data_IF_968766623237
#
_entry.id   IF_968766623237
#
_cell.length_a   1.000
_cell.length_b   1.000
_cell.length_c   1.000
_cell.angle_alpha   90.00
_cell.angle_beta   90.00
_cell.angle_gamma   90.00
#
_symmetry.space_group_name_H-M   'P 1'
#
loop_
_entity.id
_entity.type
_entity.pdbx_description
1 polymer ?
#
# COMPACT_ATOMS: atom_id res chain seq x y z
N UNK A 1 15.50 -20.11 -6.82
CA UNK A 1 14.71 -21.06 -5.53
C UNK A 1 14.56 -19.51 -4.87
N UNK A 2 13.39 -19.19 -4.43
CA UNK A 2 12.76 -18.20 -4.39
C UNK A 2 13.28 -17.71 -2.51
N UNK A 3 13.59 -17.23 -2.45
CA UNK A 3 14.20 -16.28 -0.93
C UNK A 3 13.26 -16.03 -0.19
N UNK A 4 11.54 -15.95 -0.66
CA UNK A 4 10.72 -15.12 0.15
C UNK A 4 10.48 -15.32 1.20
N UNK A 5 10.55 -14.26 2.67
CA UNK A 5 10.76 -14.08 3.67
C UNK A 5 9.42 -13.69 3.82
N UNK A 6 8.39 -14.73 4.54
CA UNK A 6 7.31 -14.69 5.47
C UNK A 6 7.63 -13.79 6.61
N UNK A 7 6.61 -12.20 6.87
CA UNK A 7 6.97 -11.62 7.71
C UNK A 7 6.20 -12.55 9.18
N UNK A 8 6.93 -12.61 10.06
CA UNK A 8 6.45 -13.50 11.40
C UNK A 8 5.23 -13.10 11.96
N UNK A 9 4.51 -13.56 12.13
CA UNK A 9 3.53 -12.81 13.14
C UNK A 9 2.28 -12.75 12.16
N UNK A 10 2.43 -12.15 10.61
CA UNK A 10 0.90 -11.85 9.78
C UNK A 10 0.87 -13.70 9.23
N UNK A 11 -0.85 -13.58 9.43
CA UNK A 11 -1.43 -14.50 9.03
C UNK A 11 -1.85 -14.62 7.91
N UNK A 12 -1.18 -15.72 6.73
CA UNK A 12 -2.46 -15.48 5.48
C UNK A 12 -2.43 -17.08 5.37
N UNK A 13 -2.95 -17.70 6.16
CA UNK A 13 -3.71 -18.82 5.69
C UNK A 13 -4.98 -18.89 6.17
N UNK A 14 -5.99 -20.01 5.83
CA UNK A 14 -7.20 -20.36 5.71
C UNK A 14 -7.87 -19.28 4.65
N UNK A 15 -7.13 -19.46 3.05
CA UNK A 15 -7.91 -19.01 2.34
C UNK A 15 -8.31 -17.44 2.12
N UNK A 16 -7.19 -16.75 2.96
CA UNK A 16 -7.61 -15.13 3.10
C UNK A 16 -7.47 -14.57 1.80
N UNK A 17 -8.04 -13.56 1.48
CA UNK A 17 -7.18 -12.71 0.54
C UNK A 17 -6.42 -11.57 0.82
N UNK A 18 -6.66 -11.15 1.87
CA UNK A 18 -5.67 -10.33 2.77
C UNK A 18 -5.26 -11.00 4.10
N UNK A 19 -4.00 -11.04 4.72
CA UNK A 19 -3.56 -11.43 6.02
C UNK A 19 -4.48 -10.74 7.26
N UNK A 20 -4.55 -11.52 8.59
CA UNK A 20 -4.53 -11.28 9.27
C UNK A 20 -3.29 -10.80 10.72
N UNK A 21 -3.42 -9.37 10.94
CA UNK A 21 -2.33 -9.44 11.91
C UNK A 21 -2.92 -9.13 13.54
N UNK A 22 -1.53 -8.91 13.88
CA UNK A 22 -2.13 -9.22 15.30
C UNK A 22 -3.32 -8.11 16.15
N UNK A 23 -3.91 -8.84 16.90
CA UNK A 23 -5.00 -7.42 17.68
C UNK A 23 -3.98 -6.28 18.58
N UNK A 24 -4.12 -4.89 18.03
CA UNK A 24 -3.29 -4.45 18.65
C UNK A 24 -3.75 -3.79 20.49
N UNK A 25 -2.84 -3.87 21.02
CA UNK A 25 -3.11 -3.36 22.46
C UNK A 25 -3.57 -2.15 22.33
N UNK A 26 -2.85 -1.22 22.28
CA UNK A 26 -3.49 0.35 22.45
C UNK A 26 -2.88 0.94 20.96
N UNK A 27 -3.45 2.38 20.23
CA UNK A 27 -3.28 2.93 19.05
C UNK A 27 -2.33 4.58 19.53
N UNK A 28 -1.22 4.99 19.42
CA UNK A 28 -0.84 6.00 19.12
C UNK A 28 -1.27 6.70 17.57
N UNK A 29 -2.22 7.96 17.71
CA UNK A 29 -2.70 8.30 16.85
C UNK A 29 -1.70 9.70 16.47
N UNK A 30 -1.51 9.52 15.28
CA UNK A 30 -0.69 10.49 14.82
C UNK A 30 -1.69 11.51 13.16
N UNK A 31 -1.69 12.38 13.63
CA UNK A 31 -2.83 13.42 12.61
C UNK A 31 -1.85 14.29 11.67
N UNK A 32 -1.79 13.69 10.43
CA UNK A 32 -0.83 13.93 9.18
C UNK A 32 -1.58 15.18 8.58
N UNK A 33 -2.73 15.55 8.98
CA UNK A 33 -3.39 16.72 8.31
C UNK A 33 -2.47 18.35 8.27
N UNK A 34 -2.30 18.60 7.42
CA UNK A 34 -1.13 19.73 7.24
C UNK A 34 0.28 19.55 7.16
N UNK A 35 0.56 18.50 7.24
CA UNK A 35 1.95 17.48 6.90
C UNK A 35 2.50 17.47 5.17
N UNK A 36 3.62 17.89 5.06
CA UNK A 36 4.01 17.97 3.58
C UNK A 36 3.78 16.77 3.03
N UNK A 37 3.51 16.43 1.17
CA UNK A 37 3.73 15.59 1.33
C UNK A 37 5.08 14.22 1.45
N UNK A 38 6.49 14.80 1.61
CA UNK A 38 7.39 14.23 1.98
C UNK A 38 6.91 13.55 3.36
N UNK A 39 6.39 14.30 4.62
CA UNK A 39 6.47 13.98 5.34
C UNK A 39 5.61 12.81 5.67
N UNK A 40 4.46 12.76 4.55
CA UNK A 40 3.11 11.99 4.70
C UNK A 40 3.51 10.55 4.24
N UNK A 41 4.71 10.73 3.02
CA UNK A 41 5.14 9.53 2.79
C UNK A 41 6.02 8.93 3.70
N UNK A 42 6.93 9.23 4.70
CA UNK A 42 7.84 9.06 5.62
C UNK A 42 7.40 8.42 6.54
N UNK A 43 6.30 9.33 6.92
CA UNK A 43 5.28 8.59 8.46
C UNK A 43 4.64 6.93 7.80
N UNK A 44 3.88 7.20 6.83
CA UNK A 44 3.37 5.97 6.20
C UNK A 44 4.12 4.69 6.12
N UNK A 45 5.22 4.78 4.99
CA UNK A 45 6.45 4.00 4.88
C UNK A 45 6.87 3.60 6.74
N UNK A 46 6.76 4.19 7.28
CA UNK A 46 7.72 4.02 9.02
C UNK A 46 6.39 3.35 9.62
N UNK A 47 4.92 3.93 9.46
CA UNK A 47 4.06 3.24 10.32
C UNK A 47 3.87 1.83 9.45
N UNK A 48 4.36 1.12 7.97
CA UNK A 48 4.09 -0.25 7.96
C UNK A 48 4.82 -1.20 8.51
N UNK A 49 6.09 -0.47 9.09
CA UNK A 49 7.06 -1.05 9.60
C UNK A 49 6.86 -1.29 11.50
N UNK A 50 6.28 -0.17 11.35
CA UNK A 50 5.68 -0.17 13.30
C UNK A 50 4.89 -0.79 13.46
N UNK A 51 3.83 -1.49 12.47
CA UNK A 51 2.47 -2.17 12.74
C UNK A 51 2.70 -3.15 12.33
N UNK A 52 3.66 -4.04 12.12
CA UNK A 52 3.91 -5.70 11.51
C UNK A 52 4.57 -6.31 12.75
N UNK A 53 4.45 -7.53 13.15
CA UNK A 53 2.46 -7.77 13.13
C UNK A 53 1.83 -7.47 13.97
N UNK A 54 1.85 -6.46 14.88
CA UNK A 54 1.39 -5.95 16.09
C UNK A 54 0.95 -4.65 15.50
N UNK A 55 -0.61 -3.97 15.49
CA UNK A 55 0.06 -2.55 15.09
C UNK A 55 0.27 -1.53 16.09
N UNK A 56 0.54 -0.39 15.83
CA UNK A 56 0.58 0.15 16.97
C UNK A 56 0.55 1.81 17.06
N UNK A 57 0.33 1.90 15.44
CA UNK A 57 0.34 3.48 15.10
C UNK A 57 -1.20 3.67 14.23
N UNK A 58 -2.03 4.63 14.40
CA UNK A 58 -2.82 4.95 12.94
C UNK A 58 -2.37 6.44 12.62
N UNK A 59 -2.59 6.16 11.57
CA UNK A 59 -2.28 7.52 10.83
C UNK A 59 -3.69 8.52 10.36
N UNK A 60 -4.08 9.54 10.52
CA UNK A 60 -4.75 10.55 10.05
C UNK A 60 -4.99 11.29 8.81
N UNK A 61 -4.68 11.03 8.03
CA UNK A 61 -4.42 12.01 7.05
C UNK A 61 -5.93 13.03 6.12
N UNK A 62 -7.20 12.70 7.07
CA UNK A 62 -8.43 13.11 6.60
C UNK A 62 -9.31 13.30 8.09
N UNK A 63 -10.90 13.81 7.66
CA UNK A 63 -11.60 13.49 8.81
C UNK A 63 -12.00 12.28 8.95
N UNK A 64 -12.22 11.37 7.36
CA UNK A 64 -13.18 9.74 7.56
C UNK A 64 -12.30 8.97 8.61
N UNK A 65 -11.41 9.27 8.30
CA UNK A 65 -10.03 8.51 8.78
C UNK A 65 -10.57 8.50 10.79
N UNK A 66 -10.98 9.82 11.00
CA UNK A 66 -11.00 10.24 12.55
C UNK A 66 -12.34 9.66 13.01
N UNK A 67 -13.53 9.55 11.89
CA UNK A 67 -14.72 8.88 12.04
C UNK A 67 -14.49 7.55 12.26
N UNK A 68 -13.81 6.51 11.19
CA UNK A 68 -13.67 5.32 11.29
C UNK A 68 -13.24 4.69 12.45
N UNK A 69 -12.12 5.36 12.58
CA UNK A 69 -10.90 5.15 13.87
C UNK A 69 -12.16 5.00 15.68
N UNK A 70 -12.92 6.34 15.45
CA UNK A 70 -13.80 6.07 16.70
C UNK A 70 -14.94 5.26 16.43
N UNK A 71 -15.25 5.17 15.28
CA UNK A 71 -17.13 4.12 15.43
C UNK A 71 -16.30 2.72 14.86
N UNK A 72 -15.37 2.09 14.63
CA UNK A 72 -15.05 0.82 14.89
C UNK A 72 -14.34 0.17 15.32
N UNK A 73 -12.97 1.43 15.78
CA UNK A 73 -11.55 0.79 16.58
C UNK A 73 -11.90 1.44 17.78
N UNK A 74 -12.85 2.18 18.53
CA UNK A 74 -12.89 2.73 19.62
C UNK A 74 -13.08 2.27 21.47
N UNK A 75 -13.19 1.03 20.89
CA UNK A 75 -12.51 -0.20 22.01
C UNK A 75 -11.49 -0.21 22.32
N UNK A 76 -10.61 -0.33 21.19
CA UNK A 76 -9.09 0.03 21.36
C UNK A 76 -8.22 1.26 22.17
N UNK A 77 -7.38 0.86 23.09
CA UNK A 77 -6.98 2.14 24.03
C UNK A 77 -6.26 3.01 22.93
N UNK A 78 -6.46 4.64 23.08
CA UNK A 78 -5.54 5.47 22.28
C UNK A 78 -5.56 6.49 22.62
N UNK A 79 -4.23 6.66 22.20
CA UNK A 79 -3.17 8.53 22.84
C UNK A 79 -3.62 9.24 21.27
N UNK A 80 -3.44 10.49 21.69
CA UNK A 80 -3.43 10.82 19.72
C UNK A 80 -2.19 11.72 20.52
N UNK A 81 -1.02 12.08 19.64
CA UNK A 81 -0.01 12.47 19.21
C UNK A 81 -0.03 13.92 19.27
N UNK A 82 0.62 15.30 20.54
CA UNK A 82 0.45 16.23 20.51
C UNK A 82 1.18 17.19 18.62
N UNK A 83 2.07 16.64 18.48
CA UNK A 83 2.73 16.87 17.01
C UNK A 83 2.09 16.94 16.13
N UNK A 84 2.53 18.08 15.02
CA UNK A 84 1.31 18.29 14.16
C UNK A 84 2.70 19.10 13.25
N UNK A 85 1.93 18.80 11.79
CA UNK A 85 2.99 19.30 10.53
C UNK A 85 3.81 18.92 10.42
N UNK A 86 4.95 19.06 10.20
CA UNK A 86 6.41 18.47 9.91
C UNK A 86 7.31 17.70 10.80
N UNK A 87 6.82 18.18 12.12
CA UNK A 87 7.27 17.96 13.40
C UNK A 87 6.55 16.58 13.76
N UNK A 88 6.07 15.77 13.49
CA UNK A 88 5.20 14.58 13.57
C UNK A 88 6.30 13.30 13.36
N UNK A 89 6.83 14.10 12.02
CA UNK A 89 7.78 12.88 11.30
C UNK A 89 9.05 12.34 12.63
N UNK A 90 9.52 13.61 13.48
CA UNK A 90 10.67 13.59 14.41
C UNK A 90 9.97 13.01 15.33
N UNK A 91 8.87 13.25 16.21
CA UNK A 91 8.35 12.57 17.34
C UNK A 91 7.93 10.50 16.91
N UNK A 92 7.66 10.79 15.64
CA UNK A 92 7.44 9.28 14.84
C UNK A 92 8.60 8.21 14.70
N UNK A 93 9.70 9.05 14.84
CA UNK A 93 11.10 8.64 14.04
C UNK A 93 11.81 8.08 16.05
N UNK A 94 11.44 9.49 17.13
CA UNK A 94 11.99 8.87 18.26
C UNK A 94 11.92 7.94 18.90
N UNK A 95 10.07 7.99 18.94
CA UNK A 95 9.15 6.75 19.37
C UNK A 95 9.26 5.40 19.10
N UNK A 96 9.59 5.44 17.67
CA UNK A 96 9.62 3.92 17.40
C UNK A 96 10.94 3.45 16.25
N UNK A 97 12.03 4.60 16.79
CA UNK A 97 13.60 4.11 16.22
C UNK A 97 13.90 2.44 15.81
N UNK A 98 13.42 1.81 16.90
CA UNK A 98 13.70 0.54 17.18
C UNK A 98 13.13 -0.31 15.32
N UNK A 99 12.11 0.20 14.98
CA UNK A 99 11.20 -0.39 13.80
C UNK A 99 12.29 -0.29 12.64
N UNK A 100 13.07 0.43 12.57
CA UNK A 100 13.84 0.94 11.03
C UNK A 100 15.47 0.71 11.60
N UNK A 101 16.09 -0.03 9.81
CA UNK A 101 17.31 -0.14 10.18
C UNK A 101 17.88 1.23 9.08
N UNK A 102 17.24 2.25 8.75
CA UNK A 102 18.17 3.01 8.11
C UNK A 102 16.91 3.88 6.89
N UNK A 103 17.77 5.20 5.99
CA UNK A 103 16.92 5.86 5.31
C UNK A 103 16.80 5.40 3.72
N UNK A 104 15.98 5.12 2.75
CA UNK A 104 15.93 5.17 1.66
C UNK A 104 15.28 6.20 0.62
N UNK A 105 16.20 7.05 -0.14
CA UNK A 105 16.26 8.14 -0.55
C UNK A 105 15.74 7.91 -1.69
N UNK A 106 14.46 8.38 -2.17
CA UNK A 106 14.05 8.47 -3.40
C UNK A 106 14.48 9.75 -4.36
N UNK A 107 14.06 9.58 -5.46
CA UNK A 107 14.72 10.64 -6.48
C UNK A 107 13.36 11.45 -6.73
N UNK A 108 13.58 12.66 -6.55
CA UNK A 108 12.40 13.43 -6.44
C UNK A 108 12.23 14.06 -8.35
N UNK A 109 13.32 13.66 -9.01
CA UNK A 109 13.51 14.27 -10.46
C UNK A 109 12.96 13.12 -11.14
N UNK A 110 12.25 11.45 -10.36
CA UNK A 110 11.84 10.29 -10.85
C UNK A 110 11.13 9.69 -9.99
N UNK A 111 9.68 10.31 -10.38
CA UNK A 111 8.57 9.94 -9.12
C UNK A 111 8.09 8.02 -9.21
N UNK A 112 8.56 7.54 -9.64
CA UNK A 112 8.59 6.34 -10.06
C UNK A 112 9.39 5.51 -9.26
N UNK A 113 11.01 6.24 -8.88
CA UNK A 113 11.54 5.95 -7.99
C UNK A 113 11.08 5.90 -6.19
N UNK A 114 9.88 6.18 -6.15
CA UNK A 114 9.01 6.17 -4.76
C UNK A 114 8.09 4.66 -4.48
N UNK A 115 8.13 4.31 -5.92
CA UNK A 115 7.38 2.93 -5.22
C UNK A 115 8.53 1.93 -5.39
N UNK A 116 9.46 1.84 -6.27
CA UNK A 116 10.64 1.20 -5.76
C UNK A 116 11.25 1.46 -4.58
N UNK A 117 11.19 2.42 -3.92
CA UNK A 117 11.99 2.68 -2.55
C UNK A 117 10.53 2.30 -1.47
N UNK A 118 9.56 2.07 -1.63
CA UNK A 118 8.45 1.60 -1.07
C UNK A 118 8.95 0.17 -0.68
N UNK A 119 9.08 -0.47 -1.94
CA UNK A 119 9.16 -1.96 -2.24
C UNK A 119 10.60 -2.12 -1.14
N UNK A 120 11.73 -1.49 -1.64
CA UNK A 120 13.07 -1.68 -0.77
C UNK A 120 12.65 -1.40 1.01
N UNK A 121 11.98 -0.40 1.19
CA UNK A 121 11.37 -0.08 2.70
C UNK A 121 10.53 -1.61 3.26
N UNK A 122 10.60 -2.44 2.71
CA UNK A 122 9.51 -3.23 3.37
C UNK A 122 10.80 -4.51 3.76
N UNK A 123 11.56 -4.62 2.89
CA UNK A 123 12.90 -5.43 2.45
C UNK A 123 13.60 -5.37 3.68
N UNK A 124 14.32 -3.90 3.29
CA UNK A 124 15.46 -3.67 4.31
C UNK A 124 15.29 -2.89 5.54
N UNK A 125 13.44 -2.71 5.95
CA UNK A 125 13.50 -2.04 7.12
C UNK A 125 13.73 -0.66 7.09
N UNK A 126 13.09 -0.11 5.95
CA UNK A 126 14.04 1.44 5.82
C UNK A 126 13.08 2.40 5.47
N UNK A 127 12.86 3.30 6.08
CA UNK A 127 12.05 4.81 6.07
C UNK A 127 12.21 5.45 4.53
N UNK A 128 11.58 6.03 3.90
CA UNK A 128 11.72 6.23 2.47
C UNK A 128 11.24 7.74 2.88
N UNK A 129 12.48 8.78 2.07
CA UNK A 129 13.11 10.19 2.78
C UNK A 129 13.29 10.83 1.55
N UNK A 130 13.11 12.15 1.41
CA UNK A 130 13.53 13.07 0.57
C UNK A 130 15.13 13.06 0.83
N UNK A 131 15.87 13.64 -0.12
CA UNK A 131 17.18 14.30 0.00
C UNK A 131 17.40 15.25 0.70
N UNK A 132 16.49 16.19 1.08
CA UNK A 132 16.59 16.90 2.47
C UNK A 132 16.64 16.06 3.71
N UNK A 133 15.09 15.34 4.04
CA UNK A 133 15.16 14.80 4.96
C UNK A 133 16.14 13.79 5.59
N UNK A 134 16.46 13.04 4.32
CA UNK A 134 17.98 12.18 4.74
C UNK A 134 19.33 12.99 5.31
N UNK A 135 19.70 14.27 4.38
CA UNK A 135 20.66 15.07 5.22
C UNK A 135 20.34 15.74 6.53
N UNK A 136 18.90 16.23 7.13
CA UNK A 136 19.32 16.35 7.99
C UNK A 136 18.90 15.36 9.31
N UNK A 137 18.49 14.55 8.98
CA UNK A 137 18.75 12.95 9.91
C UNK A 137 19.64 12.20 10.20
N UNK A 138 20.46 12.20 8.90
CA UNK A 138 21.81 11.77 9.24
C UNK A 138 22.86 12.89 9.99
N UNK A 139 22.66 13.68 9.86
CA UNK A 139 22.93 15.04 10.89
C UNK A 139 22.49 14.84 12.48
N UNK A 140 21.47 15.14 12.17
CA UNK A 140 20.35 14.93 13.45
C UNK A 140 20.68 13.16 14.62
N UNK A 141 20.40 12.03 13.74
CA UNK A 141 20.40 11.14 14.71
C UNK A 141 21.29 9.89 13.99
N UNK A 142 21.95 10.23 12.99
CA UNK A 142 22.83 9.28 12.90
C UNK A 142 22.53 8.00 11.92
N UNK A 143 21.49 8.55 11.83
CA UNK A 143 20.27 7.03 10.53
C UNK A 143 21.19 6.90 9.18
N UNK A 144 21.77 5.60 9.02
CA UNK A 144 22.27 5.09 7.99
C UNK A 144 21.72 5.37 6.77
N UNK A 145 22.66 5.61 5.71
CA UNK A 145 21.46 5.41 4.56
C UNK A 145 21.58 3.99 3.66
N UNK A 146 20.50 3.03 3.34
CA UNK A 146 20.76 1.92 3.34
C UNK A 146 20.02 1.90 1.50
N UNK A 147 20.08 3.00 0.91
CA UNK A 147 19.95 2.41 -0.38
C UNK A 147 19.36 4.27 -0.73
N UNK A 148 19.95 5.32 -2.07
CA UNK A 148 20.39 6.46 -2.99
C UNK A 148 19.27 6.11 -3.94
N UNK A 149 18.29 6.24 -4.20
CA UNK A 149 17.93 6.08 -5.80
C UNK A 149 18.00 7.00 -6.68
N UNK A 150 19.05 8.08 -6.34
CA UNK A 150 19.11 8.93 -7.33
C UNK A 150 20.57 8.82 -8.16
N UNK A 151 21.25 7.56 -7.24
CA UNK A 151 22.00 7.11 -8.09
C UNK A 151 22.59 5.76 -8.97
N UNK A 152 20.91 5.55 -9.29
CA UNK A 152 20.89 4.18 -9.86
C UNK A 152 20.51 4.10 -11.70
N UNK A 153 20.48 6.08 -11.72
CA UNK A 153 20.43 6.05 -13.49
C UNK A 153 19.89 5.96 -14.47
N UNK A 154 18.79 5.44 -13.84
CA UNK A 154 17.42 4.94 -14.68
C UNK A 154 16.94 6.02 -15.86
N UNK A 155 16.78 5.74 -17.01
CA UNK A 155 16.17 6.70 -18.42
C UNK A 155 14.82 6.64 -18.22
N UNK A 156 13.68 5.79 -17.81
CA UNK A 156 12.70 6.13 -18.18
C UNK A 156 12.04 4.55 -17.10
N UNK A 157 10.70 4.87 -17.23
CA UNK A 157 10.11 3.68 -15.69
C UNK A 157 9.98 2.48 -16.14
N UNK A 158 10.12 2.15 -17.38
CA UNK A 158 10.36 0.52 -18.14
C UNK A 158 11.83 0.24 -17.02
N UNK A 159 12.85 0.65 -17.46
CA UNK A 159 13.63 0.18 -16.85
C UNK A 159 14.36 0.23 -15.97
N UNK A 160 13.31 1.05 -14.98
CA UNK A 160 13.59 1.59 -13.42
C UNK A 160 12.95 -0.04 -13.09
N UNK A 161 11.24 -0.27 -13.32
CA UNK A 161 10.64 -1.14 -12.45
C UNK A 161 10.72 -2.67 -13.66
N UNK A 162 11.71 -2.82 -14.75
CA UNK A 162 12.57 -4.14 -15.22
C UNK A 162 13.50 -4.42 -14.01
N UNK A 163 14.50 -3.47 -13.88
CA UNK A 163 15.57 -3.37 -12.80
C UNK A 163 14.73 -3.96 -11.20
N UNK A 164 13.46 -2.95 -10.83
CA UNK A 164 13.17 -3.72 -9.61
C UNK A 164 12.87 -5.21 -10.27
N UNK A 165 11.68 -5.19 -10.79
CA UNK A 165 11.19 -7.30 -10.93
C UNK A 165 12.57 -7.83 -10.48
N UNK A 166 13.95 -7.37 -11.49
CA UNK A 166 15.28 -8.62 -10.91
C UNK A 166 15.45 -8.65 -9.93
N UNK A 167 15.38 -7.20 -8.89
CA UNK A 167 16.14 -7.34 -7.87
C UNK A 167 15.20 -7.35 -6.73
N UNK A 168 14.28 -7.02 -6.52
CA UNK A 168 13.54 -7.08 -5.63
C UNK A 168 12.38 -7.87 -5.89
N UNK A 169 11.76 -7.92 -6.86
CA UNK A 169 10.24 -9.18 -6.57
C UNK A 169 10.70 -10.80 -6.34
N UNK A 170 11.96 -11.30 -6.40
CA UNK A 170 12.25 -12.06 -5.94
C UNK A 170 11.90 -12.49 -4.39
N UNK A 171 12.61 -11.44 -3.79
CA UNK A 171 12.36 -10.89 -2.49
C UNK A 171 11.15 -10.29 -1.39
N UNK A 172 9.90 -10.19 -2.41
CA UNK A 172 8.71 -9.92 -2.10
C UNK A 172 7.55 -10.70 -1.41
N UNK A 173 6.91 -10.42 -1.06
CA UNK A 173 5.82 -11.61 -0.58
C UNK A 173 5.08 -12.28 -1.75
N UNK A 174 4.90 -13.12 -1.82
CA UNK A 174 4.22 -14.29 -2.50
C UNK A 174 2.58 -13.97 -2.87
N UNK A 175 2.55 -13.46 -1.61
CA UNK A 175 0.52 -13.29 -1.65
C UNK A 175 0.18 -12.24 -2.50
N UNK A 176 0.82 -11.00 -2.63
CA UNK A 176 0.14 -10.00 -3.01
C UNK A 176 1.51 -9.04 -4.16
N UNK A 177 1.00 -8.48 -5.02
CA UNK A 177 1.07 -6.94 -6.06
C UNK A 177 0.79 -6.10 -5.77
N UNK A 178 1.07 -4.82 -6.28
CA UNK A 178 0.55 -3.95 -6.19
C UNK A 178 0.31 -2.70 -7.48
N UNK A 179 -0.07 -2.58 -7.94
CA UNK A 179 -0.33 -1.15 -8.41
C UNK A 179 -0.30 -0.21 -7.81
N UNK A 180 0.49 1.35 -7.84
CA UNK A 180 -0.07 1.93 -7.45
C UNK A 180 0.41 3.48 -7.98
N UNK A 181 0.11 4.70 -8.32
CA UNK A 181 0.40 6.02 -8.40
C UNK A 181 1.63 6.57 -7.73
N UNK A 182 2.58 6.68 -8.29
CA UNK A 182 4.01 6.98 -7.08
C UNK A 182 3.62 8.77 -6.86
N UNK A 183 2.83 9.29 -7.15
CA UNK A 183 1.66 10.46 -6.87
C UNK A 183 1.24 10.26 -5.39
N UNK A 184 0.37 9.09 -5.03
CA UNK A 184 -0.58 8.80 -3.82
C UNK A 184 0.72 8.19 -3.12
N UNK A 185 1.18 9.57 -2.18
CA UNK A 185 2.38 9.31 -0.97
C UNK A 185 1.56 8.70 0.64
N UNK A 186 0.47 8.39 0.56
CA UNK A 186 -0.59 7.75 1.50
C UNK A 186 -1.12 6.82 1.50
N UNK A 187 -1.97 6.40 2.14
CA UNK A 187 -3.01 5.32 1.95
C UNK A 187 -2.09 4.09 1.83
N UNK A 188 -2.09 3.05 0.75
CA UNK A 188 -1.74 1.93 0.92
C UNK A 188 -0.65 1.52 1.14
N UNK A 189 0.52 2.23 0.85
CA UNK A 189 2.09 2.31 1.67
C UNK A 189 2.39 1.93 2.67
N UNK A 190 1.39 2.02 3.59
CA UNK A 190 1.85 1.72 4.92
C UNK A 190 2.03 -0.25 5.19
N UNK A 191 0.92 -0.48 4.16
CA UNK A 191 0.24 -2.21 4.35
C UNK A 191 1.36 -2.40 3.52
N UNK A 192 1.72 -1.85 2.15
CA UNK A 192 2.53 -2.50 1.37
C UNK A 192 4.07 -3.07 1.88
N UNK A 193 4.33 -1.46 2.52
CA UNK A 193 5.62 -2.31 3.96
C UNK A 193 5.67 -3.01 4.52
N UNK A 194 4.27 -2.96 5.21
CA UNK A 194 4.31 -4.09 6.21
C UNK A 194 4.07 -5.75 5.72
N UNK A 195 3.71 -5.41 4.68
CA UNK A 195 3.37 -7.02 4.61
C UNK A 195 4.49 -7.40 3.41
N UNK A 196 5.79 -6.36 2.58
CA UNK A 196 6.77 -6.73 1.86
C UNK A 196 6.13 -6.88 0.30
N UNK A 197 5.70 -5.69 0.00
CA UNK A 197 4.77 -6.32 -1.38
C UNK A 197 5.65 -5.43 -2.43
N UNK A 198 5.63 -6.43 -3.32
CA UNK A 198 6.09 -5.83 -4.78
C UNK A 198 5.21 -4.23 -5.39
N UNK A 199 5.78 -3.44 -5.47
CA UNK A 199 5.05 -1.53 -5.92
C UNK A 199 5.24 -1.67 -7.54
N UNK A 200 4.74 -1.61 -8.40
CA UNK A 200 4.82 -1.03 -9.69
C UNK A 200 3.95 0.11 -10.15
N UNK A 201 4.36 0.43 -11.46
CA UNK A 201 2.85 1.46 -11.89
C UNK A 201 3.85 1.54 -13.61
N UNK A 202 2.68 0.92 -14.23
CA UNK A 202 2.74 0.87 -15.70
C UNK A 202 1.64 0.86 -16.40
N UNK A 203 2.04 1.20 -17.61
CA UNK A 203 0.69 1.42 -18.56
C UNK A 203 0.19 0.19 -19.12
N UNK A 204 -0.73 -0.61 -19.29
CA UNK A 204 -0.90 -1.85 -19.44
C UNK A 204 -1.62 -2.03 -20.99
N UNK A 205 -1.77 -0.26 -21.56
CA UNK A 205 -1.77 -0.39 -22.88
C UNK A 205 -0.88 -0.31 -23.77
N UNK A 206 0.15 0.00 -23.41
CA UNK A 206 1.78 0.08 -23.98
C UNK A 206 2.13 -1.12 -24.57
N UNK A 207 1.87 -1.39 -25.36
CA UNK A 207 2.13 -2.99 -25.51
C UNK A 207 3.54 -3.13 -26.76
N UNK A 208 3.58 -1.85 -27.23
CA UNK A 208 4.40 -2.06 -28.22
C UNK A 208 6.14 -1.66 -27.70
N UNK A 209 7.32 -2.67 -27.55
CA UNK A 209 8.38 -3.12 -27.56
C UNK A 209 9.35 -1.70 -28.07
N UNK A 210 9.99 -1.15 -26.33
CA UNK A 210 10.91 -0.59 -26.30
C UNK A 210 12.22 -0.95 -27.08
N UNK A 211 12.52 -0.78 -28.51
CA UNK A 211 13.83 -0.99 -28.88
C UNK A 211 15.07 -0.59 -28.15
N UNK A 212 15.10 0.38 -27.70
CA UNK A 212 16.42 0.85 -26.35
C UNK A 212 16.25 0.29 -25.24
N UNK A 213 15.05 -1.04 -24.93
CA UNK A 213 15.48 -1.34 -23.31
C UNK A 213 14.53 -3.11 -23.46
N UNK A 214 15.59 -3.79 -24.16
CA UNK A 214 15.35 -5.20 -24.61
C UNK A 214 14.24 -5.48 -25.08
N UNK A 215 13.74 -4.83 -26.08
CA UNK A 215 12.64 -4.84 -26.65
C UNK A 215 11.58 -5.32 -25.67
N UNK A 216 11.48 -4.81 -24.45
CA UNK A 216 10.15 -4.55 -23.60
C UNK A 216 9.65 -3.60 -23.52
N UNK A 217 7.95 -4.14 -23.59
CA UNK A 217 7.26 -3.03 -23.52
C UNK A 217 6.47 -3.01 -22.05
N UNK A 218 6.06 -2.12 -21.69
CA UNK A 218 5.21 -2.02 -20.22
C UNK A 218 3.95 -3.25 -19.60
N UNK A 219 3.65 -3.56 -20.59
CA UNK A 219 2.30 -4.32 -21.13
C UNK A 219 3.63 -5.94 -20.88
N UNK A 220 4.29 -6.21 -21.35
CA UNK A 220 4.82 -7.06 -21.82
C UNK A 220 5.75 -7.55 -19.73
N UNK A 221 6.33 -6.49 -19.33
CA UNK A 221 7.14 -6.05 -18.68
C UNK A 221 5.64 -6.16 -17.34
N UNK A 222 4.74 -5.79 -17.49
CA UNK A 222 3.09 -6.37 -16.25
C UNK A 222 2.92 -7.76 -16.02
N UNK A 223 3.14 -8.25 -17.48
CA UNK A 223 2.62 -9.97 -17.80
C UNK A 223 4.05 -10.77 -16.72
N UNK A 224 4.90 -10.49 -17.12
CA UNK A 224 6.17 -10.97 -16.33
C UNK A 224 6.61 -10.72 -15.07
N UNK A 225 5.93 -9.73 -14.47
CA UNK A 225 5.58 -9.37 -13.08
C UNK A 225 4.60 -10.20 -12.23
N UNK A 226 3.34 -10.27 -13.55
CA UNK A 226 2.21 -11.35 -12.82
C UNK A 226 2.82 -12.61 -12.40
N UNK A 227 3.23 -13.21 -13.56
CA UNK A 227 3.22 -14.64 -14.13
C UNK A 227 4.49 -15.09 -12.77
N UNK A 228 4.79 -14.33 -12.08
CA UNK A 228 5.26 -14.67 -11.13
C UNK A 228 4.84 -15.03 -9.59
N UNK A 229 2.91 -14.97 -10.04
CA UNK A 229 2.43 -15.35 -8.68
C UNK A 229 1.26 -16.25 -9.07
N UNK A 230 1.18 -16.81 -7.74
CA UNK A 230 0.18 -18.51 -7.67
C UNK A 230 -1.46 -18.18 -8.30
N UNK A 231 -1.88 -18.61 -9.20
CA UNK A 231 -3.26 -18.57 -8.53
C UNK A 231 -4.13 -18.02 -7.47
N UNK A 232 -5.23 -16.66 -7.56
CA UNK A 232 -5.12 -16.59 -6.19
C UNK A 232 -4.43 -15.47 -5.50
N UNK A 233 -3.24 -15.16 -5.87
CA UNK A 233 -2.46 -13.91 -5.30
C UNK A 233 -3.30 -12.62 -5.34
N UNK A 234 -3.18 -11.72 -4.71
CA UNK A 234 -4.32 -10.81 -4.58
C UNK A 234 -3.22 -9.64 -5.44
N UNK A 235 -4.41 -9.06 -6.37
CA UNK A 235 -3.65 -7.84 -7.12
C UNK A 235 -4.32 -6.31 -6.14
N UNK A 236 -3.63 -5.85 -5.97
CA UNK A 236 -4.00 -4.24 -4.78
C UNK A 236 -3.92 -3.19 -5.53
N UNK A 237 -4.08 -2.14 -5.09
CA UNK A 237 -4.00 -0.77 -5.52
C UNK A 237 -4.87 -0.35 -7.02
N UNK A 238 -4.34 -0.14 -7.92
CA UNK A 238 -5.16 0.22 -9.18
C UNK A 238 -4.03 0.31 -10.47
N UNK A 239 -4.77 0.72 -11.50
CA UNK A 239 -4.24 0.85 -12.63
C UNK A 239 -3.99 2.07 -13.60
N UNK A 240 -3.10 2.64 -14.39
CA UNK A 240 -3.13 3.92 -15.28
C UNK A 240 -4.63 3.94 -16.15
N UNK A 241 -4.81 1.93 -16.83
CA UNK A 241 -6.00 1.77 -17.61
C UNK A 241 -6.66 0.63 -16.72
N UNK A 242 -7.62 0.96 -16.35
CA UNK A 242 -8.29 -0.26 -15.85
C UNK A 242 -9.12 -1.28 -16.67
N UNK A 243 -9.46 -0.87 -17.83
CA UNK A 243 -10.01 -2.21 -18.82
C UNK A 243 -8.41 -3.07 -19.08
N UNK A 244 -7.63 -2.73 -19.75
CA UNK A 244 -6.30 -3.60 -19.94
C UNK A 244 -5.70 -3.88 -18.10
N UNK A 245 -5.88 -3.33 -17.24
CA UNK A 245 -5.19 -3.51 -16.35
C UNK A 245 -6.19 -4.62 -15.32
N UNK A 246 -7.46 -4.81 -15.40
CA UNK A 246 -8.27 -5.96 -15.08
C UNK A 246 -8.26 -6.99 -15.98
N UNK A 247 -8.15 -6.90 -16.96
CA UNK A 247 -8.11 -8.11 -18.25
C UNK A 247 -6.69 -8.84 -18.20
N UNK A 248 -5.40 -7.93 -17.56
CA UNK A 248 -4.26 -8.69 -17.65
C UNK A 248 -4.23 -9.31 -16.17
N UNK A 249 -4.72 -9.13 -15.32
CA UNK A 249 -4.78 -9.48 -13.84
C UNK A 249 -5.51 -10.71 -13.79
N UNK A 250 -6.82 -10.91 -14.66
CA UNK A 250 -8.08 -12.02 -14.77
C UNK A 250 -7.23 -12.77 -15.96
N UNK A 251 -6.27 -12.73 -16.52
CA UNK A 251 -5.88 -13.35 -16.96
C UNK A 251 -4.49 -14.30 -16.55
N UNK A 252 -3.96 -13.62 -15.19
CA UNK A 252 -3.03 -13.99 -15.04
C UNK A 252 -3.41 -14.78 -13.47
N UNK A 253 -5.21 -14.88 -12.90
CA UNK A 253 -5.68 -15.15 -12.10
C UNK A 253 -5.50 -15.04 -10.98
N UNK A 254 -5.25 -13.22 -11.05
CA UNK A 254 -4.85 -12.59 -9.83
C UNK A 254 -6.44 -11.62 -9.08
N UNK A 255 -6.43 -11.46 -8.22
CA UNK A 255 -8.00 -11.29 -7.58
C UNK A 255 -7.38 -9.73 -7.59
N UNK A 256 -8.40 -9.03 -8.16
CA UNK A 256 -7.80 -7.01 -7.62
C UNK A 256 -8.97 -6.92 -6.75
N UNK A 257 -8.51 -6.19 -5.80
CA UNK A 257 -8.81 -5.39 -4.95
C UNK A 257 -8.52 -3.79 -4.87
N UNK A 258 -9.83 -3.00 -5.61
CA UNK A 258 -9.39 -1.45 -5.82
C UNK A 258 -8.79 -0.72 -4.41
N UNK A 259 -7.48 -0.80 -3.77
CA UNK A 259 -7.44 -0.63 -2.41
C UNK A 259 -6.00 0.90 -2.24
N UNK A 260 -6.06 1.83 -3.52
CA UNK A 260 -4.97 2.82 -3.70
C UNK A 260 -5.80 3.93 -2.72
N UNK A 261 -6.61 4.17 -2.50
CA UNK A 261 -7.17 4.48 -1.39
C UNK A 261 -7.69 4.35 -0.23
N UNK A 262 -7.05 3.35 0.07
CA UNK A 262 -7.32 2.67 1.29
C UNK A 262 -6.22 2.90 2.65
N UNK A 263 -6.70 3.43 4.00
CA UNK A 263 -5.57 4.02 4.59
C UNK A 263 -5.22 3.04 5.75
N UNK A 264 -4.45 2.52 6.32
CA UNK A 264 -3.98 1.80 7.54
C UNK A 264 -4.80 0.42 7.26
N UNK A 265 -4.70 -0.05 7.14
CA UNK A 265 -5.31 -1.17 6.40
C UNK A 265 -4.71 -2.76 7.22
N UNK A 266 -3.44 -2.60 7.45
CA UNK A 266 -2.74 -3.38 8.27
C UNK A 266 -3.44 -2.74 9.72
N UNK A 267 -4.05 -2.30 10.14
CA UNK A 267 -4.50 -2.02 11.88
C UNK A 267 -6.09 -2.53 11.15
N UNK A 268 -6.82 -2.23 10.28
CA UNK A 268 -7.75 -2.46 10.04
C UNK A 268 -8.25 -4.17 9.78
N UNK A 269 -7.27 -4.72 9.04
CA UNK A 269 -6.66 -6.04 9.16
C UNK A 269 -6.61 -7.05 10.35
N UNK A 270 -5.79 -6.45 11.27
CA UNK A 270 -5.79 -6.85 12.69
C UNK A 270 -7.27 -7.17 13.64
N UNK A 271 -8.36 -6.45 12.98
CA UNK A 271 -9.82 -6.93 14.48
C UNK A 271 -10.15 -7.56 13.58
N UNK A 272 -10.88 -8.91 14.18
CA UNK A 272 -11.64 -10.25 13.62
C UNK A 272 -12.64 -9.10 14.59
N UNK A 273 -14.15 -9.21 14.01
CA UNK A 273 -15.08 -8.72 14.43
C UNK A 273 -15.72 -10.62 14.78
N UNK A 274 -16.16 -10.72 15.98
CA UNK A 274 -16.70 -11.95 16.32
C UNK A 274 -17.94 -12.08 15.88
N UNK A 275 -18.35 -10.93 15.12
CA UNK A 275 -20.19 -11.57 14.96
C UNK A 275 -20.31 -10.76 13.09
N UNK A 276 -21.01 -11.26 12.12
CA UNK A 276 -21.04 -10.67 11.27
C UNK A 276 -22.49 -9.45 10.78
N UNK A 277 -22.65 -8.42 11.39
CA UNK A 277 -23.60 -7.33 11.27
C UNK A 277 -23.75 -7.01 9.80
N UNK A 278 -24.17 -8.19 9.34
CA UNK A 278 -25.03 -7.80 8.19
C UNK A 278 -26.45 -7.92 8.26
N UNK A 279 -27.02 -6.91 8.53
CA UNK A 279 -28.32 -6.97 8.34
C UNK A 279 -28.92 -7.84 7.24
N UNK A 280 -29.43 -9.39 7.28
CA UNK A 280 -30.20 -10.00 6.54
C UNK A 280 -30.86 -8.94 6.35
N UNK A 281 -31.14 -8.50 4.93
CA UNK A 281 -32.49 -7.82 4.41
C UNK A 281 -33.29 -8.98 4.00
N UNK A 282 -34.12 -8.94 4.07
CA UNK A 282 -35.39 -10.35 4.07
C UNK A 282 -35.34 -10.28 2.64
N UNK A 283 -34.82 -11.74 2.41
CA UNK A 283 -34.86 -12.09 0.89
C UNK A 283 -36.73 -12.01 0.78
N UNK A 284 -37.32 -11.45 -0.35
CA UNK A 284 -38.66 -10.77 -0.52
C UNK A 284 -39.54 -12.00 -0.85
N UNK A 285 -40.14 -12.38 0.45
CA UNK A 285 -41.20 -13.22 -0.03
C UNK A 285 -42.23 -12.63 -0.63
N UNK A 286 -42.29 -13.10 -1.82
CA UNK A 286 -43.68 -12.77 -2.63
C UNK A 286 -43.28 -11.20 -3.60
N UNK A 287 -42.58 -11.03 -4.45
CA UNK A 287 -43.11 -9.71 -5.22
C UNK A 287 -45.00 -9.62 -5.24
N UNK A 288 -45.50 -8.45 -4.62
CA UNK A 288 -46.66 -8.05 -4.66
C UNK A 288 -47.17 -7.91 -6.33
N UNK A 289 -48.30 -8.67 -6.90
CA UNK A 289 -48.55 -8.53 -8.38
C UNK A 289 -49.53 -7.57 -7.97
N UNK A 290 -48.29 -6.52 -8.47
CA UNK A 290 -48.99 -4.71 -8.83
C UNK A 290 -49.78 -4.88 -10.63
N UNK A 291 -51.12 -4.35 -10.74
CA UNK A 291 -51.86 -4.26 -11.84
C UNK A 291 -51.74 -3.30 -12.50
N UNK A 292 -50.29 -2.32 -12.62
CA UNK A 292 -49.76 -1.41 -13.99
C UNK A 292 -48.48 -0.66 -13.07
N UNK A 293 -48.17 0.00 -13.97
CA UNK A 293 -46.89 -0.26 -14.59
C UNK A 293 -45.54 -0.30 -14.34
N UNK A 294 -44.55 -0.54 -14.28
CA UNK A 294 -43.03 0.24 -13.95
C UNK A 294 -42.47 0.04 -12.29
N UNK A 295 -41.11 -1.17 -12.85
CA UNK A 295 -40.86 -1.27 -11.30
C UNK A 295 -39.26 -0.87 -11.84
N UNK A 296 -39.01 0.58 -10.50
CA UNK A 296 -37.65 0.88 -10.74
C UNK A 296 -36.95 0.43 -9.62
N UNK A 297 -35.48 -0.09 -10.15
CA UNK A 297 -34.73 -0.15 -8.93
C UNK A 297 -33.28 0.40 -9.25
N UNK A 298 -32.89 1.48 -8.24
CA UNK A 298 -31.69 2.15 -7.98
C UNK A 298 -30.91 1.43 -6.98
N UNK A 299 -29.53 0.86 -8.09
CA UNK A 299 -28.33 0.05 -7.80
C UNK A 299 -27.73 1.30 -7.67
N UNK A 300 -26.57 1.45 -6.58
CA UNK A 300 -25.52 2.58 -6.42
C UNK A 300 -24.60 1.98 -6.99
N UNK A 301 -24.59 2.27 -8.29
CA UNK A 301 -22.77 1.75 -8.63
C UNK A 301 -21.82 2.76 -8.03
N UNK A 302 -20.71 2.53 -7.33
CA UNK A 302 -19.80 3.41 -6.58
C UNK A 302 -18.88 3.85 -7.50
N UNK A 303 -19.25 5.08 -8.09
CA UNK A 303 -18.27 5.68 -8.89
C UNK A 303 -17.10 6.21 -8.00
N UNK A 304 -15.92 6.04 -8.27
CA UNK A 304 -14.98 6.42 -7.70
C UNK A 304 -14.59 7.84 -8.41
N UNK A 305 -14.87 8.76 -7.88
CA UNK A 305 -14.13 10.25 -8.58
C UNK A 305 -12.50 9.94 -8.41
N UNK A 306 -12.23 9.99 -9.63
CA UNK A 306 -10.52 10.27 -10.47
C UNK A 306 -10.68 11.92 -9.95
N UNK A 307 -9.85 12.46 -8.56
CA UNK A 307 -9.44 13.82 -8.57
C UNK A 307 -7.98 14.08 -8.44
#
# INVERSE_FOLDING_TARGET
MSNRREIEGIDWSGDRILPAFQAPQALTVFDLRGASAEVQLSAVTMAGLINRPQPKVYLITSDEEVFWLKEALGSIPQETSVANGDGILAVLLIGYRTAIQGMIIYNPDFSDSINIATTMAGQREGIVVSPTQAQDWQQTYNLPILADLRTYQWNNRLQAYDWARQNLLPNSSSHAVAGLDPKNAAGLRSFLVATNTFVYYLDSRNFLPDVTNNFQSERGLMQAIFKEYSPGAVHLGWFIDEGSGVSLTSDAALTVLATDNFYNLEVWTSVQSSTASAREAPLAEAVPTLSARYVVRFQLAGLSHQR
#
